data_IF_921461846003
#
_entry.id   IF_921461846003
#
_cell.length_a   1.000
_cell.length_b   1.000
_cell.length_c   1.000
_cell.angle_alpha   90.00
_cell.angle_beta   90.00
_cell.angle_gamma   90.00
#
_symmetry.space_group_name_H-M   'P 1'
#
loop_
_entity.id
_entity.type
_entity.pdbx_description
1 polymer ?
#
# COMPACT_ATOMS: atom_id res chain seq x y z
N UNK A 1 25.03 -5.78 10.56
CA UNK A 1 24.48 -4.66 12.07
C UNK A 1 24.47 -3.12 11.42
N UNK A 2 23.53 -2.63 10.09
CA UNK A 2 23.66 -1.34 9.69
C UNK A 2 22.26 -0.70 10.31
N UNK A 3 22.37 0.56 11.12
CA UNK A 3 21.81 1.29 11.67
C UNK A 3 21.09 1.75 10.19
N UNK A 4 19.88 1.57 9.94
CA UNK A 4 18.94 2.43 8.69
C UNK A 4 18.54 3.75 9.44
N UNK A 5 19.19 4.74 8.73
CA UNK A 5 19.40 6.19 8.97
C UNK A 5 17.75 6.92 9.21
N UNK A 6 17.59 7.84 10.20
CA UNK A 6 16.15 8.35 10.25
C UNK A 6 15.40 9.08 8.77
N UNK A 7 16.11 9.35 7.84
CA UNK A 7 15.89 10.39 6.72
C UNK A 7 15.51 9.60 5.42
N UNK A 8 13.99 9.56 6.08
CA UNK A 8 12.86 9.11 4.87
C UNK A 8 11.42 9.26 5.17
N UNK A 9 11.09 9.88 6.46
CA UNK A 9 9.96 10.40 6.91
C UNK A 9 9.34 11.88 6.22
N UNK A 10 8.43 11.26 5.00
CA UNK A 10 7.68 11.78 4.77
C UNK A 10 6.80 12.71 5.60
N UNK A 11 6.01 13.54 5.84
CA UNK A 11 5.05 14.25 6.45
C UNK A 11 4.01 13.29 7.57
N UNK A 12 4.95 12.75 8.28
CA UNK A 12 4.26 12.10 9.72
C UNK A 12 3.05 13.23 10.27
N UNK A 13 1.68 12.82 9.45
CA UNK A 13 0.72 13.75 10.39
C UNK A 13 0.79 12.61 11.79
N UNK A 14 1.59 13.15 13.13
CA UNK A 14 1.42 12.96 14.04
C UNK A 14 -0.25 13.11 14.48
N UNK A 15 -0.97 12.86 14.37
CA UNK A 15 -2.38 13.28 14.95
C UNK A 15 -2.51 12.09 16.40
N UNK A 16 -1.73 12.44 17.23
CA UNK A 16 -2.22 12.05 18.61
C UNK A 16 -2.59 10.53 19.04
N UNK A 17 -2.18 9.48 18.16
CA UNK A 17 -2.36 7.95 18.41
C UNK A 17 -1.23 7.06 17.61
N UNK A 18 0.05 6.44 18.16
CA UNK A 18 1.09 5.94 17.85
C UNK A 18 0.58 4.50 16.96
N UNK A 19 -0.21 4.44 16.23
CA UNK A 19 -1.08 3.50 15.93
C UNK A 19 -1.32 3.73 14.12
N UNK A 20 -0.94 4.73 13.86
CA UNK A 20 -1.40 5.34 12.17
C UNK A 20 -0.16 5.50 11.28
N UNK A 21 0.51 5.08 10.02
CA UNK A 21 1.08 5.11 9.17
C UNK A 21 0.42 5.40 8.05
N UNK A 22 0.72 7.07 7.75
CA UNK A 22 0.03 7.49 6.27
C UNK A 22 0.95 7.47 4.87
N UNK A 23 0.67 6.91 3.91
CA UNK A 23 2.03 6.88 2.87
C UNK A 23 1.21 7.56 1.47
N UNK A 24 1.20 9.08 1.86
CA UNK A 24 0.88 9.57 0.77
C UNK A 24 1.84 9.19 -0.86
N UNK A 25 0.91 9.21 -1.87
CA UNK A 25 2.07 9.12 -3.34
C UNK A 25 2.41 10.83 -3.34
N UNK A 26 3.56 10.98 -3.77
CA UNK A 26 4.24 12.18 -4.55
C UNK A 26 5.21 11.29 -5.26
N UNK A 27 4.77 11.49 -6.58
CA UNK A 27 5.73 10.76 -7.77
C UNK A 27 7.33 11.10 -7.24
N UNK A 28 7.37 12.25 -6.56
CA UNK A 28 9.07 12.67 -6.38
C UNK A 28 9.68 11.99 -5.05
N UNK A 29 9.32 11.38 -4.39
CA UNK A 29 9.37 10.89 -2.83
C UNK A 29 8.23 9.71 -2.27
N UNK A 30 7.93 8.64 -3.76
CA UNK A 30 7.01 7.74 -3.19
C UNK A 30 7.71 6.45 -3.07
N UNK A 31 7.34 5.75 -2.14
CA UNK A 31 8.23 4.32 -1.68
C UNK A 31 8.12 3.63 -2.80
N UNK A 32 9.17 2.81 -3.58
CA UNK A 32 9.64 2.12 -4.56
C UNK A 32 9.04 0.78 -3.79
N UNK A 33 8.18 -0.51 -4.81
CA UNK A 33 7.32 -1.86 -4.08
C UNK A 33 8.57 -2.64 -3.38
N UNK A 34 10.14 -2.30 -3.50
CA UNK A 34 10.65 -2.98 -2.53
C UNK A 34 11.08 -2.20 -1.02
N UNK A 35 10.74 -0.84 -1.03
CA UNK A 35 10.65 -0.37 0.64
C UNK A 35 9.53 -0.52 1.06
N UNK A 36 8.52 -0.70 0.17
CA UNK A 36 7.01 -1.13 0.62
C UNK A 36 7.15 -2.38 1.30
N UNK A 37 7.97 -3.28 0.58
CA UNK A 37 7.57 -5.03 1.27
C UNK A 37 8.37 -4.79 2.48
N UNK A 38 9.41 -4.21 2.53
CA UNK A 38 10.82 -4.01 3.83
C UNK A 38 9.49 -3.50 4.96
N UNK A 39 8.93 -2.39 4.97
CA UNK A 39 7.74 -2.14 5.79
C UNK A 39 6.70 -2.76 6.19
N UNK A 40 6.35 -3.48 4.79
CA UNK A 40 5.24 -4.81 5.56
C UNK A 40 5.83 -5.66 6.10
N UNK A 41 7.00 -6.64 5.86
CA UNK A 41 7.55 -7.08 7.35
C UNK A 41 7.97 -6.84 8.17
N UNK A 42 8.13 -5.73 8.05
CA UNK A 42 8.32 -5.18 9.77
C UNK A 42 7.12 -4.85 10.50
N UNK A 43 6.04 -4.77 9.53
CA UNK A 43 4.39 -4.61 10.41
C UNK A 43 4.46 -6.22 10.95
N UNK A 44 4.90 -7.00 10.03
CA UNK A 44 4.16 -8.67 10.20
C UNK A 44 5.04 -9.01 11.26
N UNK A 45 6.01 -8.53 11.26
CA UNK A 45 6.98 -9.00 12.66
C UNK A 45 6.71 -8.31 14.05
N UNK A 46 6.17 -7.44 13.85
CA UNK A 46 6.01 -6.31 15.06
C UNK A 46 4.08 -6.19 15.58
N UNK A 47 3.31 -6.73 15.11
CA UNK A 47 2.08 -6.77 15.11
C UNK A 47 1.40 -5.58 15.97
N UNK A 48 1.55 -4.05 15.45
CA UNK A 48 1.36 -3.02 15.89
C UNK A 48 -0.18 -3.07 16.77
N UNK A 49 -0.90 -4.05 15.98
CA UNK A 49 -2.65 -4.06 16.49
C UNK A 49 -2.72 -4.93 17.58
N UNK A 50 -1.49 -6.11 17.99
CA UNK A 50 -1.44 -6.96 19.23
C UNK A 50 -2.72 -8.10 18.73
N UNK A 51 -3.03 -8.41 17.52
CA UNK A 51 -4.28 -8.90 17.27
C UNK A 51 -3.98 -10.67 16.94
N UNK A 52 -1.93 -10.85 17.09
CA UNK A 52 -2.19 -12.18 16.84
C UNK A 52 -2.13 -12.52 15.28
N UNK A 53 -3.14 -13.86 15.38
CA UNK A 53 -3.30 -14.90 13.84
C UNK A 53 -3.81 -14.00 13.41
N UNK A 54 -4.76 -12.71 14.00
CA UNK A 54 -6.17 -12.44 12.82
C UNK A 54 -5.06 -10.93 12.27
N UNK A 55 -3.88 -10.81 12.40
CA UNK A 55 -2.88 -9.64 11.49
C UNK A 55 -2.75 -10.26 10.20
N UNK A 56 -3.17 -8.86 9.52
CA UNK A 56 -3.08 -8.91 8.34
C UNK A 56 -1.96 -7.35 7.82
N UNK A 57 -0.56 -7.96 7.17
CA UNK A 57 -0.15 -5.92 7.03
C UNK A 57 -0.46 -5.55 5.96
N UNK A 58 -1.06 -5.84 5.22
CA UNK A 58 -2.07 -4.90 4.02
C UNK A 58 -3.29 -5.94 3.92
N UNK A 59 -3.92 -5.09 3.98
CA UNK A 59 -5.32 -5.34 3.58
C UNK A 59 -6.24 -4.56 2.38
N UNK A 60 -6.16 -4.38 1.34
CA UNK A 60 -6.45 -4.31 0.03
C UNK A 60 -7.71 -4.36 -0.77
N UNK A 61 -8.23 -4.04 -1.17
CA UNK A 61 -9.68 -4.68 -2.07
C UNK A 61 -9.00 -5.06 -3.47
N UNK A 62 -9.90 -5.95 -4.40
CA UNK A 62 -8.86 -6.05 -5.52
C UNK A 62 -8.24 -4.83 -6.05
N UNK A 63 -9.34 -3.93 -6.41
CA UNK A 63 -9.22 -2.57 -7.12
C UNK A 63 -8.31 -2.19 -7.24
N UNK A 64 -7.77 -1.86 -5.74
CA UNK A 64 -6.38 -1.10 -5.02
C UNK A 64 -5.67 -2.05 -5.20
N UNK A 65 -5.76 -3.27 -4.88
CA UNK A 65 -4.09 -4.10 -4.99
C UNK A 65 -3.28 -3.58 -6.18
N UNK A 66 -3.97 -3.64 -7.43
CA UNK A 66 -3.31 -3.23 -8.86
C UNK A 66 -2.60 -2.12 -8.69
N UNK A 67 -2.66 -0.96 -7.61
CA UNK A 67 -1.62 -0.32 -7.35
C UNK A 67 -0.36 -0.82 -6.99
N UNK A 68 -0.31 -2.08 -6.11
CA UNK A 68 0.89 -2.70 -6.18
C UNK A 68 2.02 -2.81 -7.33
N UNK A 69 1.41 -3.22 -8.50
CA UNK A 69 2.08 -3.01 -9.97
C UNK A 69 2.50 -1.52 -10.14
N UNK A 70 1.50 -0.19 -10.32
CA UNK A 70 2.18 0.83 -10.59
C UNK A 70 3.20 1.47 -9.49
N UNK A 71 4.04 0.92 -8.75
CA UNK A 71 4.37 1.43 -7.87
C UNK A 71 6.01 1.53 -8.75
N UNK A 72 6.15 0.42 -9.45
CA UNK A 72 7.64 0.09 -10.14
C UNK A 72 6.84 -0.09 -12.07
N UNK A 73 5.77 0.09 -12.24
CA UNK A 73 5.78 0.26 -13.61
C UNK A 73 4.84 1.35 -14.27
N UNK A 74 5.18 2.20 -14.72
CA UNK A 74 4.79 3.33 -15.35
C UNK A 74 3.70 3.40 -16.53
N UNK A 75 3.75 2.26 -17.29
CA UNK A 75 2.68 1.90 -18.41
C UNK A 75 1.82 1.06 -17.83
N UNK A 76 1.83 0.43 -16.65
CA UNK A 76 0.60 -0.61 -16.32
C UNK A 76 -0.50 -0.59 -16.66
N UNK A 77 -1.35 0.59 -15.73
CA UNK A 77 -2.78 0.80 -15.27
C UNK A 77 -3.35 2.51 -16.15
N UNK A 78 -2.46 3.22 -15.80
CA UNK A 78 -3.04 4.81 -16.35
C UNK A 78 -2.47 4.76 -17.95
N UNK A 79 -1.55 4.80 -18.39
CA UNK A 79 -0.99 4.91 -19.71
C UNK A 79 -0.75 3.56 -20.10
N UNK A 80 -1.76 2.95 -20.75
CA UNK A 80 -1.79 1.11 -21.16
C UNK A 80 -1.42 0.98 -21.92
N UNK A 81 -1.35 2.02 -23.27
CA UNK A 81 -0.49 2.28 -24.33
C UNK A 81 0.14 3.44 -24.44
N UNK A 82 1.50 2.90 -24.87
CA UNK A 82 2.43 5.07 -24.88
C UNK A 82 3.67 3.86 -26.38
N UNK A 83 3.97 5.21 -26.75
CA UNK A 83 4.81 5.34 -28.10
C UNK A 83 6.46 5.13 -27.19
N UNK A 84 6.72 4.19 -27.66
CA UNK A 84 8.17 3.61 -27.72
C UNK A 84 9.33 4.68 -28.34
N UNK A 85 10.30 4.56 -27.65
CA UNK A 85 12.10 5.13 -28.72
C UNK A 85 11.73 4.66 -30.10
N UNK A 86 11.45 3.91 -30.10
CA UNK A 86 11.31 3.43 -31.47
C UNK A 86 10.27 4.23 -32.65
N UNK A 87 9.39 4.88 -31.97
CA UNK A 87 8.26 5.33 -32.45
C UNK A 87 6.62 4.57 -32.73
N UNK A 88 7.03 3.03 -32.15
CA UNK A 88 5.85 2.02 -32.18
C UNK A 88 4.65 2.39 -31.17
N UNK A 89 4.02 1.58 -31.22
CA UNK A 89 3.04 1.36 -30.21
C UNK A 89 2.95 0.45 -29.45
N UNK A 90 3.28 0.05 -28.12
CA UNK A 90 4.04 -0.65 -26.93
C UNK A 90 2.66 -0.89 -25.59
N UNK A 91 2.10 -2.01 -25.72
CA UNK A 91 1.32 -2.07 -24.66
C UNK A 91 2.14 -2.29 -22.97
N UNK A 92 1.49 -1.48 -22.06
CA UNK A 92 2.40 -1.31 -20.90
C UNK A 92 2.18 -2.34 -19.92
N UNK A 93 0.86 -3.47 -19.90
CA UNK A 93 1.07 -4.44 -19.23
C UNK A 93 1.81 -5.91 -20.04
N UNK A 94 2.59 -5.63 -21.31
CA UNK A 94 3.45 -6.43 -21.43
C UNK A 94 5.20 -5.82 -21.05
N UNK A 95 5.03 -4.64 -21.01
CA UNK A 95 6.26 -4.55 -20.69
C UNK A 95 6.94 -5.31 -19.61
N UNK A 96 8.17 -5.62 -19.63
CA UNK A 96 9.19 -5.89 -18.88
C UNK A 96 9.24 -5.47 -17.19
N UNK A 97 9.07 -3.83 -17.29
CA UNK A 97 8.88 -3.86 -15.84
C UNK A 97 7.37 -3.59 -15.22
N UNK A 98 6.42 -4.38 -16.09
CA UNK A 98 4.98 -4.91 -15.36
C UNK A 98 5.15 -6.24 -15.01
N UNK A 99 6.45 -6.90 -15.36
CA UNK A 99 6.42 -8.02 -15.57
C UNK A 99 7.27 -8.55 -14.17
N UNK A 100 8.24 -7.23 -14.00
CA UNK A 100 9.08 -7.19 -12.13
C UNK A 100 8.26 -6.92 -11.25
N UNK A 101 7.29 -5.59 -11.49
CA UNK A 101 6.40 -5.33 -10.29
C UNK A 101 5.63 -6.46 -9.94
N UNK A 102 5.45 -7.36 -10.97
CA UNK A 102 4.10 -8.79 -10.67
C UNK A 102 4.74 -10.03 -9.94
N UNK A 103 6.04 -9.70 -10.32
CA UNK A 103 6.97 -10.48 -9.45
C UNK A 103 6.94 -10.34 -7.58
N UNK A 104 7.66 -9.44 -7.65
CA UNK A 104 7.52 -8.52 -6.06
C UNK A 104 5.77 -8.16 -5.61
N UNK A 105 4.61 -7.90 -6.83
CA UNK A 105 3.68 -8.77 -6.27
C UNK A 105 3.20 -9.87 -5.82
N UNK A 106 3.67 -11.10 -6.10
CA UNK A 106 3.69 -12.53 -5.65
C UNK A 106 4.60 -12.42 -4.37
N UNK A 107 5.44 -11.83 -4.38
CA UNK A 107 6.18 -11.98 -3.08
C UNK A 107 4.94 -11.45 -2.08
N UNK A 108 4.51 -10.04 -1.92
CA UNK A 108 3.47 -10.18 -0.72
C UNK A 108 2.31 -11.40 -0.75
N UNK A 109 2.02 -11.91 -2.00
CA UNK A 109 1.20 -12.96 -1.99
C UNK A 109 1.70 -14.21 -1.15
N UNK A 110 3.15 -14.52 -1.63
CA UNK A 110 3.55 -15.88 -1.51
C UNK A 110 4.24 -16.07 0.06
N UNK A 111 4.16 -14.91 0.87
CA UNK A 111 4.87 -13.96 2.01
C UNK A 111 3.66 -14.16 3.28
N UNK A 112 1.86 -14.21 2.69
CA UNK A 112 1.01 -13.68 3.62
C UNK A 112 1.04 -12.55 4.05
N UNK A 113 1.83 -11.97 3.26
CA UNK A 113 1.98 -10.33 3.62
C UNK A 113 0.34 -9.53 2.95
N UNK A 114 -0.16 -10.06 2.12
CA UNK A 114 -1.49 -9.37 1.74
C UNK A 114 -2.59 -10.25 2.21
N UNK A 115 -3.46 -9.99 2.55
CA UNK A 115 -4.66 -10.77 3.00
C UNK A 115 -5.16 -11.82 1.71
N UNK A 116 -5.45 -12.91 1.81
CA UNK A 116 -5.35 -14.26 1.39
C UNK A 116 -6.56 -13.40 0.31
N UNK A 117 -7.73 -13.53 1.29
CA UNK A 117 -8.95 -13.41 0.41
C UNK A 117 -9.17 -11.57 -0.46
N UNK A 118 -8.02 -10.66 -0.77
CA UNK A 118 -8.10 -9.65 -0.88
C UNK A 118 -8.95 -9.57 -2.12
N UNK A 119 -9.44 -10.09 -3.31
CA UNK A 119 -10.10 -10.40 -4.32
C UNK A 119 -11.73 -10.40 -3.87
N UNK A 120 -11.89 -10.64 -2.82
CA UNK A 120 -13.61 -10.97 -1.85
C UNK A 120 -13.78 -9.43 -1.35
N UNK A 121 -12.74 -8.91 -0.89
CA UNK A 121 -12.72 -7.40 -0.17
C UNK A 121 -13.20 -6.66 -0.67
N UNK A 122 -14.33 -5.97 -0.14
CA UNK A 122 -14.70 -4.35 -1.41
C UNK A 122 -14.69 -3.29 0.14
N UNK A 123 -14.62 -1.90 -0.67
CA UNK A 123 -14.73 -1.02 -0.05
C UNK A 123 -16.18 -1.01 0.62
N UNK A 124 -16.13 -0.66 1.86
CA UNK A 124 -15.12 -0.08 2.52
C UNK A 124 -14.55 -0.92 4.10
N UNK A 125 -14.63 -2.36 3.67
CA UNK A 125 -14.07 -3.61 4.86
C UNK A 125 -12.72 -3.21 4.56
N UNK A 126 -11.27 -3.25 3.30
CA UNK A 126 -10.51 -2.77 3.48
C UNK A 126 -9.84 -1.43 4.77
N UNK A 127 -10.82 -0.39 4.47
CA UNK A 127 -10.35 0.54 5.59
C UNK A 127 -10.59 0.03 6.43
N UNK A 128 -11.99 -0.69 6.95
CA UNK A 128 -12.21 -1.21 8.53
C UNK A 128 -11.41 -1.83 8.94
N UNK A 129 -10.73 -2.59 8.25
CA UNK A 129 -9.43 -3.66 8.90
C UNK A 129 -8.72 -2.48 9.79
N UNK A 130 -8.20 -1.60 8.86
CA UNK A 130 -7.21 -0.97 9.26
C UNK A 130 -8.23 0.13 11.02
N UNK A 131 -8.91 0.88 10.30
CA UNK A 131 -9.53 2.28 11.59
C UNK A 131 -10.78 1.45 12.69
N UNK A 132 -11.14 0.19 12.41
CA UNK A 132 -12.47 0.05 13.11
C UNK A 132 -11.38 -1.64 13.96
N UNK A 133 -11.06 -2.38 13.31
CA UNK A 133 -11.03 -3.67 13.94
C UNK A 133 -9.54 -3.82 14.06
N UNK A 134 -8.66 -2.84 13.57
CA UNK A 134 -7.13 -2.71 14.24
C UNK A 134 -6.41 -4.13 13.60
N UNK A 135 -7.44 -4.84 12.59
CA UNK A 135 -6.45 -6.08 11.99
C UNK A 135 -5.89 -5.92 11.01
N UNK A 136 -5.47 -4.90 10.05
CA UNK A 136 -4.41 -4.11 9.34
C UNK A 136 -3.44 -3.34 9.54
N UNK A 137 -2.20 -3.47 9.47
CA UNK A 137 -1.23 -2.35 9.62
C UNK A 137 -1.57 -1.09 8.80
N UNK A 138 -1.65 -1.50 7.25
CA UNK A 138 -2.12 -0.62 5.89
C UNK A 138 -3.06 -1.23 5.12
N UNK A 139 -3.98 0.10 4.20
CA UNK A 139 -4.64 -0.23 2.95
C UNK A 139 -4.26 0.80 2.04
N UNK A 140 -4.27 0.66 0.68
CA UNK A 140 -4.30 1.29 -0.05
C UNK A 140 -5.79 2.03 -0.79
N UNK A 141 -5.45 3.20 -0.95
CA UNK A 141 -6.69 4.01 -0.97
C UNK A 141 -6.11 5.35 -1.62
N UNK A 142 -7.51 5.97 -2.46
CA UNK A 142 -7.45 7.42 -3.03
C UNK A 142 -7.26 8.68 -1.89
N UNK A 143 -6.05 9.46 -2.68
CA UNK A 143 -5.72 10.46 -1.72
C UNK A 143 -7.09 12.11 -1.99
N UNK A 144 -8.44 11.66 -1.92
CA UNK A 144 -9.22 12.53 -2.05
C UNK A 144 -9.48 13.01 -0.40
N UNK A 145 -9.13 14.66 -0.44
CA UNK A 145 -8.83 15.70 0.68
C UNK A 145 -10.76 15.17 1.48
N UNK A 146 -11.30 14.86 0.90
CA UNK A 146 -13.23 14.55 1.50
C UNK A 146 -12.46 13.16 2.49
N UNK A 147 -12.13 12.52 2.02
CA UNK A 147 -11.93 11.09 3.08
C UNK A 147 -10.85 11.41 4.19
N UNK A 148 -9.69 12.13 3.45
CA UNK A 148 -9.09 12.39 5.05
C UNK A 148 -9.75 13.25 6.30
N UNK A 149 -10.78 13.68 6.26
CA UNK A 149 -11.62 14.23 7.34
C UNK A 149 -12.45 13.12 8.08
N UNK A 150 -12.80 12.62 6.90
CA UNK A 150 -13.24 10.82 7.39
C UNK A 150 -12.75 10.25 8.77
N UNK A 151 -11.65 9.78 8.08
CA UNK A 151 -10.18 9.45 9.11
C UNK A 151 -10.07 10.25 9.96
N UNK A 152 -10.23 11.19 10.08
CA UNK A 152 -9.80 12.45 11.80
C UNK A 152 -11.16 12.03 12.27
N UNK A 153 -11.84 12.11 11.81
CA UNK A 153 -13.16 12.36 12.64
C UNK A 153 -13.15 10.70 13.59
N UNK A 154 -13.20 9.88 12.64
CA UNK A 154 -12.99 8.62 13.11
C UNK A 154 -12.93 8.23 14.30
N UNK A 155 -11.36 8.99 14.44
CA UNK A 155 -10.22 8.57 15.73
C UNK A 155 -10.79 9.71 16.64
N UNK A 156 -11.65 11.11 16.25
CA UNK A 156 -12.04 12.44 17.43
C UNK A 156 -13.17 11.62 18.09
N UNK A 157 -14.05 10.80 17.44
CA UNK A 157 -14.96 10.07 18.68
C UNK A 157 -14.61 9.01 19.76
N UNK A 158 -13.76 8.47 20.34
CA UNK A 158 -13.29 8.29 21.09
C UNK A 158 -13.43 8.48 22.26
N UNK A 159 -14.22 8.17 23.32
CA UNK A 159 -13.97 9.46 24.70
C UNK A 159 -13.04 8.93 25.75
#
# INVERSE_FOLDING_TARGET
>A
MGEVEPLKVCSMALTTSPRLLFLFYDPQEAYTANELLELVRLMEKNDPGNVGSNFYPLVVSSGFASFLVQFNSTYSLSNVFYKGDDGSYQWGPASNDTLESLKVYKVFYDEGLLHPEFYTIQDPDDRAALYVTGSSGMFIGEGMAAWMTRILDSHLIRP
#
